data_IF_585033683815
#
_entry.id   IF_585033683815
#
_cell.length_a   1.000
_cell.length_b   1.000
_cell.length_c   1.000
_cell.angle_alpha   90.00
_cell.angle_beta   90.00
_cell.angle_gamma   90.00
#
_symmetry.space_group_name_H-M   'P 1'
#
loop_
_entity.id
_entity.type
_entity.pdbx_description
1 polymer ?
#
# COMPACT_ATOMS: atom_id res chain seq x y z
N UNK A 1 15.35 0.55 6.03
CA UNK A 1 13.68 0.36 5.28
C UNK A 1 13.03 -0.83 5.59
N UNK A 2 11.96 -0.30 5.43
CA UNK A 2 10.55 -1.19 5.73
C UNK A 2 10.33 -1.99 4.74
N UNK A 3 10.52 -3.65 5.18
CA UNK A 3 10.43 -4.65 4.20
C UNK A 3 9.32 -5.30 4.32
N UNK A 4 8.57 -5.78 3.25
CA UNK A 4 7.52 -6.20 2.97
C UNK A 4 7.79 -8.39 3.64
N UNK A 5 6.73 -8.61 3.69
CA UNK A 5 6.26 -9.74 4.37
C UNK A 5 6.09 -11.00 3.38
N UNK A 6 7.18 -11.99 2.83
CA UNK A 6 7.00 -12.68 2.08
C UNK A 6 6.02 -14.07 2.48
N UNK A 7 4.89 -14.52 1.92
CA UNK A 7 4.48 -15.28 2.00
C UNK A 7 4.68 -16.64 1.03
N UNK A 8 4.06 -17.87 1.52
CA UNK A 8 4.66 -19.13 1.04
C UNK A 8 4.37 -18.73 -0.54
N UNK A 9 3.32 -18.51 -0.74
CA UNK A 9 3.19 -18.19 -2.64
C UNK A 9 2.96 -17.03 -3.33
N UNK A 10 4.54 -16.24 -2.57
CA UNK A 10 4.69 -14.84 -3.16
C UNK A 10 5.79 -15.15 -4.12
N UNK A 11 5.55 -13.91 -5.30
CA UNK A 11 7.07 -14.40 -5.78
C UNK A 11 7.90 -12.98 -5.39
N UNK A 12 9.43 -13.96 -5.29
CA UNK A 12 9.81 -12.74 -4.62
C UNK A 12 10.38 -11.64 -5.42
N UNK A 13 10.82 -11.99 -6.81
CA UNK A 13 10.68 -9.93 -7.85
C UNK A 13 9.26 -9.53 -7.93
N UNK A 14 8.34 -9.88 -7.35
CA UNK A 14 7.45 -8.40 -7.49
C UNK A 14 7.82 -7.96 -6.15
N UNK A 15 7.94 -8.89 -4.76
CA UNK A 15 8.18 -8.46 -3.46
C UNK A 15 8.96 -7.07 -3.58
N UNK A 16 10.25 -7.92 -4.19
CA UNK A 16 11.26 -6.72 -4.32
C UNK A 16 10.80 -5.47 -5.04
N UNK A 17 10.24 -5.74 -6.45
CA UNK A 17 10.11 -4.31 -6.97
C UNK A 17 8.80 -3.69 -6.02
N UNK A 18 7.89 -4.41 -5.60
CA UNK A 18 6.81 -3.53 -4.66
C UNK A 18 7.76 -2.94 -3.20
N UNK A 19 8.72 -3.85 -3.09
CA UNK A 19 9.26 -3.34 -1.56
C UNK A 19 10.23 -1.92 -2.25
N UNK A 20 10.90 -1.47 -3.23
CA UNK A 20 11.66 -0.56 -3.88
C UNK A 20 10.73 0.81 -4.12
N UNK A 21 9.10 0.09 -5.51
CA UNK A 21 8.20 1.20 -4.73
C UNK A 21 7.90 2.23 -3.93
N UNK A 22 7.40 1.24 -2.82
CA UNK A 22 6.78 1.71 -1.76
C UNK A 22 7.91 2.16 -1.36
N UNK A 23 8.95 2.33 -0.89
CA UNK A 23 9.93 2.79 0.02
C UNK A 23 10.19 4.29 -0.09
N UNK A 24 10.71 4.13 -1.61
CA UNK A 24 10.72 5.28 -2.51
C UNK A 24 9.16 5.95 -2.54
N UNK A 25 8.56 6.00 -2.60
CA UNK A 25 7.07 6.50 -2.09
C UNK A 25 7.41 7.25 -0.81
N UNK A 26 7.39 6.27 0.24
CA UNK A 26 7.49 6.66 1.72
C UNK A 26 8.32 7.69 1.59
N UNK A 27 9.62 7.42 1.01
CA UNK A 27 10.86 8.75 1.60
C UNK A 27 10.11 10.25 0.34
N UNK A 28 10.05 9.73 -0.57
CA UNK A 28 9.74 11.26 -1.63
C UNK A 28 8.32 11.80 -1.03
N UNK A 29 7.54 11.36 -0.43
CA UNK A 29 6.63 11.63 0.37
C UNK A 29 6.51 12.15 1.66
N UNK A 30 8.09 11.92 2.24
CA UNK A 30 8.54 12.39 3.82
C UNK A 30 7.05 11.36 4.72
N UNK A 31 6.73 10.52 4.57
CA UNK A 31 6.15 9.64 5.48
C UNK A 31 6.65 9.27 6.71
N UNK A 32 6.44 9.11 8.20
CA UNK A 32 7.12 8.98 9.39
C UNK A 32 5.99 7.92 9.69
N UNK A 33 4.80 7.41 8.90
CA UNK A 33 4.02 6.39 10.06
C UNK A 33 3.83 5.66 8.54
N UNK A 34 3.56 4.43 8.95
CA UNK A 34 3.07 3.47 7.58
C UNK A 34 2.08 2.49 8.14
N UNK A 35 0.88 2.13 8.14
CA UNK A 35 0.32 0.98 7.62
C UNK A 35 0.61 0.17 6.64
N UNK A 36 1.10 -1.31 6.44
CA UNK A 36 1.66 -1.82 5.59
C UNK A 36 0.77 -3.21 5.61
N UNK A 37 -0.26 -3.64 4.97
CA UNK A 37 -0.83 -4.51 4.60
C UNK A 37 -1.07 -5.58 3.48
N UNK A 38 -0.78 -6.66 3.89
CA UNK A 38 -0.95 -8.12 2.55
C UNK A 38 -1.98 -8.41 2.27
N UNK A 39 -2.31 -8.64 0.95
CA UNK A 39 -3.70 -9.05 0.67
C UNK A 39 -3.16 -10.17 0.08
N UNK A 40 -4.11 -11.64 0.52
CA UNK A 40 -4.08 -12.62 -0.45
C UNK A 40 -5.11 -12.40 -2.05
N UNK A 41 -4.33 -12.55 -2.77
CA UNK A 41 -4.61 -12.79 -4.29
C UNK A 41 -4.53 -10.73 -4.97
N UNK A 42 -4.58 -11.07 -6.43
CA UNK A 42 -4.45 -9.09 -6.76
C UNK A 42 -5.70 -8.72 -6.53
N UNK A 43 -5.75 -7.55 -6.69
CA UNK A 43 -7.18 -6.46 -7.26
C UNK A 43 -7.31 -5.36 -8.18
N UNK A 44 -7.97 -4.68 -8.72
CA UNK A 44 -8.03 -4.11 -9.35
C UNK A 44 -7.96 -2.20 -8.53
N UNK A 45 -7.87 -1.36 -9.99
CA UNK A 45 -8.14 0.01 -9.30
C UNK A 45 -9.14 0.23 -8.67
N UNK A 46 -10.50 -0.04 -8.84
CA UNK A 46 -12.09 -0.08 -8.33
C UNK A 46 -11.67 0.20 -6.81
N UNK A 47 -10.63 -0.43 -5.53
CA UNK A 47 -10.69 -0.40 -4.54
C UNK A 47 -10.23 0.92 -4.41
N UNK A 48 -9.70 1.42 -5.17
CA UNK A 48 -8.71 2.90 -4.81
C UNK A 48 -10.13 4.13 -4.17
N UNK A 49 -10.43 4.14 -3.71
CA UNK A 49 -11.78 5.35 -2.85
C UNK A 49 -12.73 5.02 -3.06
N UNK A 50 -12.94 3.23 -3.01
CA UNK A 50 -14.25 2.55 -3.02
C UNK A 50 -15.52 3.85 -2.96
N UNK A 51 -15.55 4.50 -1.97
CA UNK A 51 -16.89 5.45 -1.62
C UNK A 51 -17.07 6.85 -2.93
N UNK A 52 -16.26 6.71 -3.91
CA UNK A 52 -16.21 8.23 -4.46
C UNK A 52 -17.23 7.56 -6.06
N UNK A 53 -18.15 7.10 -5.49
CA UNK A 53 -19.44 6.86 -6.80
C UNK A 53 -19.70 8.19 -6.98
N UNK A 54 -19.56 8.53 -7.96
CA UNK A 54 -19.77 9.82 -8.85
C UNK A 54 -19.29 10.61 -9.66
N UNK A 55 -17.85 10.78 -8.83
CA UNK A 55 -16.65 11.43 -9.69
C UNK A 55 -15.14 11.09 -9.44
N UNK A 56 -14.55 10.30 -9.66
CA UNK A 56 -13.46 9.26 -9.52
C UNK A 56 -12.29 10.80 -9.37
N UNK A 57 -12.49 11.91 -9.64
CA UNK A 57 -11.54 12.98 -10.01
C UNK A 57 -11.17 13.22 -8.47
N UNK A 58 -12.45 13.83 -7.65
CA UNK A 58 -12.43 14.25 -6.32
C UNK A 58 -12.14 13.19 -5.21
N UNK A 59 -11.21 12.44 -5.05
CA UNK A 59 -11.20 11.78 -3.18
C UNK A 59 -11.10 13.06 -2.26
N UNK A 60 -12.02 13.23 -2.02
CA UNK A 60 -12.47 14.27 -0.79
C UNK A 60 -12.29 13.55 0.88
N UNK A 61 -12.68 12.03 0.54
CA UNK A 61 -12.58 11.15 1.86
C UNK A 61 -12.16 9.92 1.05
N UNK A 62 -11.26 9.27 2.30
CA UNK A 62 -9.92 8.25 1.83
C UNK A 62 -10.77 6.92 3.04
N UNK A 63 -11.69 5.96 2.72
CA UNK A 63 -12.09 5.17 3.55
C UNK A 63 -11.02 4.04 3.87
N UNK A 64 -10.70 3.01 4.56
CA UNK A 64 -9.96 1.67 4.20
C UNK A 64 -10.78 0.98 3.02
N UNK A 65 -10.48 0.35 2.35
CA UNK A 65 -10.86 -0.38 1.33
C UNK A 65 -11.81 -1.72 1.74
N UNK A 66 -13.22 -1.90 0.95
CA UNK A 66 -13.93 -3.11 1.65
C UNK A 66 -13.05 -4.55 1.68
N UNK A 67 -12.12 -5.01 1.80
CA UNK A 67 -11.29 -6.25 1.36
C UNK A 67 -11.86 -7.12 2.57
N UNK A 68 -12.38 -8.20 2.03
CA UNK A 68 -12.72 -9.40 2.99
C UNK A 68 -11.50 -9.38 4.42
N UNK A 69 -11.86 -9.38 5.71
CA UNK A 69 -10.72 -9.95 6.29
C UNK A 69 -9.92 -10.85 5.76
N UNK A 70 -10.59 -12.47 5.69
CA UNK A 70 -10.07 -13.36 5.47
C UNK A 70 -8.83 -13.39 4.10
N UNK A 71 -8.94 -12.46 3.55
CA UNK A 71 -8.19 -12.04 2.58
C UNK A 71 -6.69 -11.03 3.01
N UNK A 72 -7.15 -10.81 4.14
CA UNK A 72 -5.68 -10.00 4.94
C UNK A 72 -4.95 -10.86 5.59
N UNK A 73 -3.55 -11.23 5.07
CA UNK A 73 -2.28 -12.29 5.41
C UNK A 73 -1.67 -11.81 6.36
N UNK A 74 -2.18 -10.27 6.65
CA UNK A 74 -1.10 -9.69 7.19
C UNK A 74 -0.87 -7.85 7.36
N UNK A 75 -1.20 -7.54 8.55
CA UNK A 75 -0.89 -5.98 8.89
C UNK A 75 0.19 -5.63 9.84
N UNK A 76 1.03 -5.01 9.43
CA UNK A 76 2.62 -3.97 10.22
C UNK A 76 2.24 -2.72 10.25
N UNK A 77 2.11 -2.00 11.21
CA UNK A 77 2.66 -0.62 11.68
C UNK A 77 3.77 -0.30 11.59
N UNK A 78 4.72 0.69 11.55
CA UNK A 78 5.58 0.95 11.15
C UNK A 78 5.57 2.41 11.32
N UNK A 79 6.77 3.01 12.57
CA UNK A 79 7.16 4.18 12.83
C UNK A 79 8.45 4.90 12.87
N UNK A 80 8.94 5.95 12.03
CA UNK A 80 9.79 6.70 11.70
C UNK A 80 10.43 6.97 13.30
N UNK A 81 11.94 6.30 13.70
CA UNK A 81 12.05 6.99 14.78
C UNK A 81 13.32 7.91 14.16
N UNK A 82 13.19 9.16 14.48
CA UNK A 82 14.05 10.23 14.25
C UNK A 82 15.55 9.97 14.74
N UNK A 83 15.29 9.82 15.79
CA UNK A 83 16.94 9.42 16.61
C UNK A 83 17.43 8.86 16.47
N UNK A 84 16.91 7.24 15.89
CA UNK A 84 17.74 5.97 15.39
C UNK A 84 17.45 6.17 14.10
N UNK A 85 17.54 7.10 13.42
CA UNK A 85 17.09 6.92 12.02
C UNK A 85 16.43 5.88 10.95
N UNK A 86 15.79 5.01 11.63
CA UNK A 86 15.65 3.62 10.75
C UNK A 86 14.13 4.02 11.65
N UNK A 87 13.37 2.75 10.70
CA UNK A 87 11.60 2.62 10.85
C UNK A 87 11.90 1.28 11.89
N UNK A 88 10.80 1.41 12.86
CA UNK A 88 10.55 0.52 13.98
C UNK A 88 9.35 -0.02 14.01
N UNK A 89 8.88 -1.57 14.00
CA UNK A 89 8.17 -2.18 13.89
C UNK A 89 7.10 -2.15 15.11
N UNK A 90 6.24 -1.24 15.64
CA UNK A 90 5.20 -1.53 16.40
C UNK A 90 3.85 -1.96 16.62
N UNK A 91 4.48 -3.46 15.81
CA UNK A 91 3.35 -4.02 15.75
C UNK A 91 2.21 -4.69 14.79
N UNK A 92 0.44 -4.47 14.80
CA UNK A 92 -0.08 -4.00 13.44
C UNK A 92 -0.95 -2.84 13.70
N UNK A 93 -0.47 -2.04 14.89
CA UNK A 93 -1.28 -0.80 15.31
C UNK A 93 -2.60 -1.33 15.33
N UNK A 94 -3.21 0.15 14.67
CA UNK A 94 -5.49 -0.12 14.83
C UNK A 94 -5.60 -1.30 13.68
N UNK A 95 -6.27 -2.21 13.70
CA UNK A 95 -6.72 -3.09 12.39
C UNK A 95 -7.31 -1.95 11.63
N UNK A 96 -7.55 -2.25 10.17
CA UNK A 96 -7.86 -1.98 9.33
C UNK A 96 -8.99 -2.51 8.82
N UNK A 97 -8.63 -4.10 8.97
CA UNK A 97 -10.10 -4.85 8.14
C UNK A 97 -10.59 -5.62 9.13
N UNK A 98 -11.62 -5.44 9.65
CA UNK A 98 -12.42 -6.02 10.84
C UNK A 98 -13.90 -6.66 10.54
N UNK A 99 -14.07 -7.45 10.54
CA UNK A 99 -15.86 -8.27 10.68
C UNK A 99 -16.53 -7.18 11.32
N UNK A 100 -17.10 -6.61 10.85
CA UNK A 100 -18.28 -5.45 11.27
C UNK A 100 -19.52 -6.21 10.42
N UNK A 101 -21.07 -6.46 12.33
CA UNK A 101 -22.15 -7.16 12.01
C UNK A 101 -22.68 -5.46 11.41
N UNK A 102 -23.39 -5.78 10.25
CA UNK A 102 -24.38 -4.33 9.07
C UNK A 102 -23.92 -3.01 9.08
N UNK A 103 -25.13 -2.65 8.01
CA UNK A 103 -24.88 -1.14 7.83
C UNK A 103 -24.00 0.11 8.36
N UNK A 104 -23.44 0.32 9.74
CA UNK A 104 -22.98 0.79 10.23
C UNK A 104 -21.45 1.19 9.53
N UNK A 105 -21.06 0.25 9.28
CA UNK A 105 -19.74 -0.32 8.65
C UNK A 105 -18.69 1.06 7.84
N UNK A 106 -19.17 1.52 7.18
CA UNK A 106 -18.47 2.38 6.19
C UNK A 106 -17.96 4.22 7.01
N UNK A 107 -18.41 4.58 7.36
CA UNK A 107 -18.27 5.72 7.58
C UNK A 107 -16.78 5.83 8.99
N UNK A 108 -17.16 4.51 9.49
CA UNK A 108 -16.24 4.37 10.59
C UNK A 108 -14.61 3.97 10.31
N UNK A 109 -14.29 3.62 9.40
CA UNK A 109 -13.37 3.38 8.95
C UNK A 109 -12.52 4.42 7.60
N UNK A 110 -12.78 5.53 7.56
CA UNK A 110 -12.04 6.67 7.24
C UNK A 110 -10.34 6.61 7.37
N UNK A 111 -9.86 7.08 6.82
CA UNK A 111 -8.36 6.80 7.18
C UNK A 111 -7.88 7.64 8.08
N UNK A 112 -8.17 9.18 8.18
CA UNK A 112 -8.30 10.12 8.83
C UNK A 112 -8.43 9.86 10.76
N UNK A 113 -9.23 9.29 10.96
CA UNK A 113 -9.84 8.37 12.07
C UNK A 113 -8.87 7.42 12.15
N UNK A 114 -8.09 6.84 11.93
CA UNK A 114 -7.02 6.01 11.96
C UNK A 114 -5.82 6.82 12.62
N UNK A 115 -5.12 7.69 11.78
CA UNK A 115 -4.19 8.68 11.95
C UNK A 115 -4.19 10.06 10.71
N UNK A 116 -3.69 11.10 11.01
CA UNK A 116 -3.96 11.83 10.48
C UNK A 116 -2.90 12.23 9.74
N UNK A 117 -1.38 11.62 9.73
CA UNK A 117 -0.10 11.75 8.98
C UNK A 117 0.13 10.39 8.72
N UNK A 118 -0.76 9.30 8.18
CA UNK A 118 0.67 8.06 8.06
C UNK A 118 -0.02 7.47 6.24
N UNK A 119 0.83 6.83 5.77
CA UNK A 119 0.69 6.11 4.66
C UNK A 119 -0.07 4.59 4.71
N UNK A 120 -0.70 4.17 4.38
CA UNK A 120 -1.63 2.78 4.08
C UNK A 120 -1.38 2.37 2.95
N UNK A 121 -0.56 1.13 2.73
CA UNK A 121 -0.32 0.73 1.82
C UNK A 121 -0.45 -0.80 1.60
N UNK A 122 -1.35 -0.86 0.70
CA UNK A 122 -2.21 -2.10 0.05
C UNK A 122 -1.10 -2.80 -0.70
N UNK A 123 -0.78 -4.19 -0.88
CA UNK A 123 -0.12 -5.38 -1.44
C UNK A 123 -0.25 -6.36 -1.37
N UNK A 124 -0.36 -7.09 -3.39
CA UNK A 124 -0.76 -8.29 -3.40
C UNK A 124 -0.10 -9.09 -3.44
N UNK A 125 -0.49 -10.39 -2.09
CA UNK A 125 0.44 -12.11 -2.51
C UNK A 125 -0.02 -12.73 -3.24
N UNK A 126 0.12 -14.16 -3.14
CA UNK A 126 -0.04 -15.41 -4.23
C UNK A 126 0.11 -14.47 -5.77
N UNK A 127 1.83 -14.52 -6.10
CA UNK A 127 1.73 -13.52 -7.22
C UNK A 127 2.49 -14.62 -7.59
N UNK A 128 3.06 -16.23 -7.16
CA UNK A 128 3.54 -17.21 -8.32
C UNK A 128 2.19 -17.87 -8.74
N UNK A 129 1.05 -17.62 -7.82
CA UNK A 129 0.06 -18.32 -8.76
C UNK A 129 -0.79 -17.62 -9.34
N UNK A 130 -0.32 -16.06 -9.42
CA UNK A 130 -1.65 -14.88 -10.27
C UNK A 130 -0.31 -14.64 -10.87
N UNK A 131 -0.40 -14.27 -12.59
CA UNK A 131 0.44 -13.68 -13.15
C UNK A 131 0.06 -11.82 -12.78
N UNK A 132 -0.86 -11.70 -12.09
CA UNK A 132 -1.13 -10.03 -11.60
C UNK A 132 -0.78 -9.69 -10.31
N UNK A 133 -0.08 -8.57 -9.92
CA UNK A 133 0.13 -8.14 -8.81
C UNK A 133 -0.24 -6.82 -8.95
N UNK A 134 -0.13 -6.06 -7.15
CA UNK A 134 -1.12 -4.75 -7.57
C UNK A 134 -0.44 -4.16 -6.10
N UNK A 135 -0.35 -2.93 -6.32
CA UNK A 135 0.22 -2.17 -4.92
C UNK A 135 -0.74 -0.98 -4.99
N UNK A 136 -1.23 -0.34 -3.96
CA UNK A 136 -2.08 0.82 -3.80
C UNK A 136 -1.59 1.34 -2.09
N UNK A 137 -1.56 2.73 -2.10
CA UNK A 137 -1.14 3.52 -1.16
C UNK A 137 -2.01 4.49 -1.43
N UNK A 138 -2.32 5.37 -0.12
CA UNK A 138 -3.13 6.29 0.62
C UNK A 138 -2.70 7.01 1.75
N UNK A 139 -3.02 8.40 1.55
CA UNK A 139 -2.27 9.42 2.50
C UNK A 139 -3.48 9.79 3.21
N UNK A 140 -3.11 9.60 4.27
CA UNK A 140 -4.13 10.25 5.22
C UNK A 140 -3.85 12.06 5.54
N UNK A 141 -4.63 13.17 5.38
CA UNK A 141 -4.60 14.09 5.50
C UNK A 141 -4.91 15.39 4.82
N UNK A 142 -5.44 16.47 4.74
CA UNK A 142 -6.56 17.28 4.23
C UNK A 142 -6.48 17.78 2.85
N UNK A 143 -5.52 16.84 1.82
CA UNK A 143 -5.84 16.48 0.78
C UNK A 143 -5.57 14.78 0.20
N UNK A 144 -6.82 13.80 0.03
CA UNK A 144 -6.58 13.02 -0.36
C UNK A 144 -5.63 12.22 -1.39
N UNK A 145 -4.61 12.03 -1.33
CA UNK A 145 -3.49 11.55 -1.96
C UNK A 145 -3.54 9.99 -1.54
N UNK A 146 -4.38 9.28 -3.56
CA UNK A 146 -4.35 7.79 -3.24
C UNK A 146 -3.98 7.55 -5.16
N UNK A 147 -3.13 6.49 -4.66
CA UNK A 147 -2.95 6.02 -6.09
C UNK A 147 -2.82 4.29 -6.38
N UNK A 148 -3.31 3.52 -7.06
CA UNK A 148 -2.87 2.19 -7.11
C UNK A 148 -2.02 1.84 -8.84
N UNK A 149 -1.01 0.96 -8.59
CA UNK A 149 -0.69 0.34 -9.69
C UNK A 149 -0.57 -1.09 -9.60
N UNK A 150 -1.08 -1.54 -10.92
CA UNK A 150 -1.26 -3.07 -11.29
C UNK A 150 0.44 -3.78 -12.02
N UNK A 151 0.37 -4.92 -11.92
CA UNK A 151 1.96 -5.33 -12.25
C UNK A 151 1.43 -7.00 -12.89
N UNK A 152 1.86 -6.72 -14.02
CA UNK A 152 1.60 -8.60 -14.99
C UNK A 152 3.24 -8.84 -15.05
N UNK A 153 3.01 -10.15 -14.55
CA UNK A 153 4.59 -11.19 -15.07
C UNK A 153 4.03 -11.84 -16.20
N UNK A 154 5.13 -11.05 -17.09
CA UNK A 154 5.63 -11.91 -18.17
C UNK A 154 6.67 -12.29 -18.04
N UNK A 155 7.83 -11.88 -19.03
CA UNK A 155 9.04 -12.25 -18.23
C UNK A 155 9.85 -12.02 -17.12
N UNK A 156 9.67 -10.74 -16.90
CA UNK A 156 9.73 -10.01 -15.95
C UNK A 156 8.70 -9.10 -15.33
N UNK A 157 8.14 -8.51 -14.24
CA UNK A 157 6.96 -8.03 -13.73
C UNK A 157 7.13 -6.13 -14.44
N UNK A 158 6.42 -5.80 -14.71
CA UNK A 158 6.04 -4.72 -15.13
C UNK A 158 4.82 -3.87 -14.76
N UNK A 159 4.48 -2.75 -14.84
CA UNK A 159 3.34 -1.98 -14.71
C UNK A 159 2.53 -2.15 -16.17
N UNK A 160 1.48 -2.62 -15.70
CA UNK A 160 0.47 -2.98 -16.57
C UNK A 160 -0.93 -1.73 -16.82
N UNK A 161 -1.36 -1.30 -15.20
CA UNK A 161 -2.30 -0.50 -15.30
C UNK A 161 -1.61 0.91 -14.38
N UNK A 162 -2.32 1.59 -14.15
CA UNK A 162 -2.13 2.81 -13.14
C UNK A 162 -3.21 3.64 -13.44
N UNK A 163 -3.30 4.06 -11.59
CA UNK A 163 -4.73 4.88 -11.87
C UNK A 163 -4.55 6.21 -10.46
N UNK A 164 -4.17 7.22 -11.17
CA UNK A 164 -3.63 8.23 -9.97
C UNK A 164 -2.50 8.41 -9.62
N UNK A 165 -1.69 8.03 -11.09
CA UNK A 165 -0.21 7.94 -10.83
C UNK A 165 0.63 7.49 -12.20
N UNK A 166 1.14 8.54 -12.68
CA UNK A 166 2.02 7.92 -13.43
C UNK A 166 3.32 7.38 -13.72
N UNK A 167 3.81 6.72 -14.93
CA UNK A 167 4.78 5.83 -14.89
C UNK A 167 6.22 6.81 -14.40
N UNK A 168 5.89 7.48 -14.72
CA UNK A 168 7.28 8.44 -14.34
C UNK A 168 7.68 8.48 -12.80
N UNK A 169 6.38 8.53 -11.95
CA UNK A 169 6.39 8.14 -10.43
C UNK A 169 6.59 7.26 -10.21
N UNK A 170 6.30 6.30 -10.75
CA UNK A 170 6.58 4.93 -10.56
C UNK A 170 8.03 4.72 -10.54
N UNK A 171 8.61 5.05 -11.56
CA UNK A 171 10.20 4.84 -12.01
C UNK A 171 11.09 5.67 -10.71
N UNK A 172 10.53 6.41 -10.97
CA UNK A 172 10.99 7.52 -9.47
C UNK A 172 10.83 7.03 -8.19
N UNK A 173 9.88 6.40 -7.73
CA UNK A 173 9.66 5.66 -6.88
C UNK A 173 10.64 4.05 -6.30
N UNK A 174 10.79 3.34 -7.73
CA UNK A 174 11.53 2.27 -7.93
C UNK A 174 12.70 2.43 -7.72
N UNK A 175 13.42 3.74 -8.29
CA UNK A 175 14.61 4.22 -8.19
C UNK A 175 15.39 4.93 -6.87
N UNK A 176 14.54 5.65 -6.52
CA UNK A 176 14.72 5.92 -5.17
C UNK A 176 15.07 4.74 -3.71
N UNK A 177 13.49 3.77 -4.27
CA UNK A 177 13.49 2.51 -3.07
C UNK A 177 14.92 1.77 -3.36
N UNK A 178 15.78 1.90 -4.47
CA UNK A 178 16.37 0.88 -5.22
C UNK A 178 17.95 1.80 -4.54
N UNK A 179 17.80 3.15 -4.20
CA UNK A 179 19.25 3.71 -3.75
C UNK A 179 18.97 3.55 -2.31
N UNK A 180 17.63 3.74 -1.47
CA UNK A 180 17.45 3.10 -0.16
C UNK A 180 18.48 1.59 0.10
N UNK A 181 17.87 0.68 -0.73
CA UNK A 181 18.88 -0.40 -0.64
C UNK A 181 19.99 -0.90 -0.60
N UNK A 182 20.61 -0.11 -1.85
CA UNK A 182 22.25 -0.15 -2.01
C UNK A 182 22.63 0.55 -0.48
N UNK A 183 22.38 1.74 -0.05
CA UNK A 183 23.04 2.63 0.92
C UNK A 183 22.49 1.48 2.27
N UNK A 184 22.21 0.55 2.82
CA UNK A 184 21.75 -0.78 3.44
C UNK A 184 22.46 -1.31 3.05
N UNK A 185 23.31 -1.94 2.29
CA UNK A 185 24.04 -3.39 1.79
C UNK A 185 25.85 -3.06 2.28
#
# INVERSE_FOLDING_TARGET
MIELVPAENDDAAFLSLAQRIVNGAIEALQMHEVYLVHINNWFDYKWLGWWSWGDHRELKELCVPPFNPNRVRSQKHFLWDANSLRWTLTGQGKLLHLRQPGRRSSCAQMIDRISKSAAFVWYSGNTVANPAGSVMLYLSGAEGYAWYASFMREKRWKVNDEFRITRRELVSFEEGGRQLELAQA
#
